data_IF_642372912106
#
_entry.id   IF_642372912106
#
_cell.length_a   1.000
_cell.length_b   1.000
_cell.length_c   1.000
_cell.angle_alpha   90.00
_cell.angle_beta   90.00
_cell.angle_gamma   90.00
#
_symmetry.space_group_name_H-M   'P 1'
#
loop_
_entity.id
_entity.type
_entity.pdbx_description
1 polymer ?
#
# COMPACT_ATOMS: atom_id res chain seq x y z
N UNK A 1 -28.87 20.79 -1.57
CA UNK A 1 -28.42 20.02 -2.62
C UNK A 1 -27.29 19.96 -2.37
N UNK A 2 -26.83 18.50 -1.38
CA UNK A 2 -25.29 19.05 -1.34
C UNK A 2 -25.25 17.44 -1.25
N UNK A 3 -25.92 16.40 -1.57
CA UNK A 3 -25.90 15.19 -1.78
C UNK A 3 -24.58 14.35 -2.75
N UNK A 4 -24.12 15.27 -3.50
CA UNK A 4 -22.90 14.78 -4.71
C UNK A 4 -21.87 14.92 -4.43
N UNK A 5 -21.28 15.33 -3.40
CA UNK A 5 -19.58 15.56 -2.81
C UNK A 5 -19.85 14.20 -2.13
N UNK A 6 -20.40 13.99 -1.35
CA UNK A 6 -20.10 13.00 -0.54
C UNK A 6 -20.26 11.07 -1.29
N UNK A 7 -21.00 11.23 -2.20
CA UNK A 7 -20.71 9.90 -2.69
C UNK A 7 -19.80 9.87 -3.59
N UNK A 8 -19.36 10.96 -4.19
CA UNK A 8 -18.28 10.86 -4.94
C UNK A 8 -17.14 10.56 -4.27
N UNK A 9 -16.88 11.29 -2.69
CA UNK A 9 -16.14 10.68 -2.53
C UNK A 9 -15.71 9.47 -1.84
N UNK A 10 -16.95 9.03 -1.33
CA UNK A 10 -16.92 7.40 -1.13
C UNK A 10 -16.65 6.62 -2.57
N UNK A 11 -17.49 6.84 -3.44
CA UNK A 11 -17.02 5.80 -4.61
C UNK A 11 -15.37 6.06 -5.13
N UNK A 12 -14.71 7.63 -4.72
CA UNK A 12 -13.53 7.57 -5.28
C UNK A 12 -12.66 6.23 -4.24
N UNK A 13 -12.95 6.57 -2.88
CA UNK A 13 -12.40 5.97 -1.74
C UNK A 13 -12.52 3.93 -1.99
N UNK A 14 -13.71 3.75 -2.62
CA UNK A 14 -14.28 2.21 -3.11
C UNK A 14 -13.05 1.97 -4.27
N UNK A 15 -13.30 2.84 -5.50
CA UNK A 15 -12.01 2.53 -6.18
C UNK A 15 -10.27 1.97 -6.17
N UNK A 16 -10.44 3.38 -4.94
CA UNK A 16 -9.14 2.85 -4.52
C UNK A 16 -8.58 2.07 -3.61
N UNK A 17 -9.73 1.34 -3.16
CA UNK A 17 -10.01 -0.23 -2.48
C UNK A 17 -9.67 -1.11 -3.41
N UNK A 18 -10.18 -0.87 -4.26
CA UNK A 18 -10.40 -2.05 -5.29
C UNK A 18 -9.12 -2.34 -5.86
N UNK A 19 -8.55 -1.30 -6.14
CA UNK A 19 -7.30 -0.97 -7.16
C UNK A 19 -6.45 -1.68 -5.74
N UNK A 20 -6.34 -1.36 -4.60
CA UNK A 20 -5.22 -1.86 -3.37
C UNK A 20 -5.11 -3.14 -3.24
N UNK A 21 -6.48 -3.81 -3.55
CA UNK A 21 -6.67 -4.99 -3.87
C UNK A 21 -6.67 -6.15 -4.60
N UNK A 22 -6.50 -5.42 -6.14
CA UNK A 22 -5.71 -5.76 -7.07
C UNK A 22 -4.50 -5.90 -6.50
N UNK A 23 -3.75 -4.63 -6.56
CA UNK A 23 -1.98 -5.07 -6.17
C UNK A 23 -1.55 -5.79 -5.40
N UNK A 24 -2.98 -6.23 -3.95
CA UNK A 24 -2.43 -7.01 -2.82
C UNK A 24 -2.62 -8.42 -3.70
N UNK A 25 -3.57 -8.40 -4.62
CA UNK A 25 -3.79 -9.93 -5.55
C UNK A 25 -2.47 -10.46 -6.15
N UNK A 26 -1.94 -9.37 -7.16
CA UNK A 26 -0.71 -9.88 -7.37
C UNK A 26 0.41 -9.49 -6.49
N UNK A 27 1.08 -9.42 -5.49
CA UNK A 27 1.98 -9.56 -4.44
C UNK A 27 1.48 -10.70 -3.69
N UNK A 28 0.57 -11.38 -3.32
CA UNK A 28 -0.27 -12.48 -2.89
C UNK A 28 0.37 -13.77 -4.36
N UNK A 29 0.03 -13.04 -5.27
CA UNK A 29 -0.28 -14.32 -6.50
C UNK A 29 1.70 -14.36 -6.81
N UNK A 30 2.42 -13.59 -6.46
CA UNK A 30 4.45 -14.11 -6.52
C UNK A 30 4.01 -14.99 -5.48
N UNK A 31 3.76 -14.55 -4.36
CA UNK A 31 3.93 -15.38 -3.14
C UNK A 31 3.56 -16.77 -3.24
N UNK A 32 2.39 -16.62 -4.05
CA UNK A 32 1.92 -18.19 -4.10
C UNK A 32 2.67 -18.55 -5.04
N UNK A 33 3.20 -18.15 -6.17
CA UNK A 33 4.16 -19.24 -7.38
C UNK A 33 5.21 -19.28 -6.43
N UNK A 34 5.55 -18.76 -5.36
CA UNK A 34 6.83 -18.96 -4.87
C UNK A 34 6.70 -20.28 -3.85
N UNK A 35 5.13 -20.41 -3.20
CA UNK A 35 5.57 -21.19 -2.44
C UNK A 35 5.21 -22.64 -3.18
N UNK A 36 4.09 -22.52 -4.44
CA UNK A 36 4.23 -23.33 -5.62
C UNK A 36 5.72 -24.08 -5.94
N UNK A 37 6.54 -23.17 -6.15
CA UNK A 37 8.03 -23.78 -6.78
C UNK A 37 8.64 -24.03 -5.46
N UNK A 38 8.49 -24.07 -4.07
CA UNK A 38 8.61 -24.76 -2.96
C UNK A 38 8.24 -26.29 -3.01
N UNK A 39 6.97 -26.39 -3.14
CA UNK A 39 6.34 -27.51 -2.82
C UNK A 39 6.34 -29.06 -4.21
N UNK A 40 6.95 -28.05 -4.65
CA UNK A 40 7.72 -29.18 -6.09
C UNK A 40 8.71 -30.07 -5.85
N UNK A 41 8.86 -31.23 -5.62
CA UNK A 41 9.67 -32.38 -5.42
C UNK A 41 11.13 -31.97 -6.04
N UNK A 42 11.47 -31.13 -7.19
CA UNK A 42 12.70 -31.25 -8.05
C UNK A 42 13.47 -30.09 -7.53
N UNK A 43 12.50 -29.01 -6.28
CA UNK A 43 13.68 -28.16 -5.45
C UNK A 43 14.63 -28.30 -4.52
N UNK A 44 14.78 -29.62 -4.62
CA UNK A 44 15.80 -29.95 -3.41
C UNK A 44 17.25 -29.85 -3.00
N UNK A 45 17.01 -28.07 -4.04
CA UNK A 45 18.23 -27.21 -4.18
C UNK A 45 18.39 -26.02 -4.24
N UNK A 46 17.13 -25.67 -4.01
CA UNK A 46 16.54 -24.23 -4.31
C UNK A 46 16.23 -23.24 -2.57
N UNK A 47 16.91 -22.38 -2.57
CA UNK A 47 16.72 -21.42 -1.58
C UNK A 47 15.55 -20.32 -1.38
N UNK A 48 14.59 -20.84 -1.78
CA UNK A 48 13.18 -19.81 -2.00
C UNK A 48 13.07 -19.12 -1.07
N UNK A 49 13.51 -19.35 0.16
CA UNK A 49 12.87 -18.90 1.84
C UNK A 49 13.04 -17.33 1.68
N UNK A 50 14.11 -16.57 1.10
CA UNK A 50 14.36 -15.11 1.03
C UNK A 50 13.10 -14.70 0.25
N UNK A 51 12.65 -15.21 -1.37
CA UNK A 51 12.25 -14.49 -1.92
C UNK A 51 10.50 -14.84 -1.44
N UNK A 52 10.40 -15.49 -0.60
CA UNK A 52 8.96 -15.32 -0.04
C UNK A 52 9.25 -14.22 1.31
N UNK A 53 10.42 -14.45 1.70
CA UNK A 53 10.53 -13.08 3.07
C UNK A 53 10.45 -11.91 2.66
N UNK A 54 10.89 -11.53 1.13
CA UNK A 54 10.59 -9.97 0.54
C UNK A 54 9.43 -9.97 0.27
N UNK A 55 8.94 -10.91 -0.63
CA UNK A 55 7.32 -11.16 -0.88
C UNK A 55 6.17 -10.71 0.20
N UNK A 56 6.77 -11.32 1.56
CA UNK A 56 6.25 -11.19 2.35
C UNK A 56 6.68 -9.77 3.18
N UNK A 57 7.41 -8.82 2.93
CA UNK A 57 7.93 -8.10 3.69
C UNK A 57 7.24 -6.55 2.61
N UNK A 58 7.34 -7.01 1.47
CA UNK A 58 6.63 -6.02 0.34
C UNK A 58 4.97 -6.07 0.61
N UNK A 59 4.21 -7.34 0.76
CA UNK A 59 2.75 -6.88 1.42
C UNK A 59 2.97 -6.34 2.78
N UNK A 60 3.57 -6.87 3.54
CA UNK A 60 3.37 -5.46 4.83
C UNK A 60 3.48 -4.83 4.86
N UNK A 61 4.86 -3.99 4.05
CA UNK A 61 4.69 -2.43 3.52
C UNK A 61 3.45 -1.79 2.90
N UNK A 62 2.87 -2.69 2.20
CA UNK A 62 1.14 -2.44 1.14
C UNK A 62 0.34 -2.47 2.30
N UNK A 63 0.42 -3.19 3.37
CA UNK A 63 -0.66 -3.03 4.47
C UNK A 63 -0.83 -2.01 5.04
N UNK A 64 0.53 -1.35 6.01
CA UNK A 64 1.24 -0.22 6.63
C UNK A 64 0.75 0.91 5.60
N UNK A 65 1.15 0.90 4.16
CA UNK A 65 0.85 2.18 3.38
C UNK A 65 -0.82 2.42 3.34
N UNK A 66 -1.43 1.36 3.49
CA UNK A 66 -2.98 1.36 3.93
C UNK A 66 -3.44 2.47 5.12
N UNK A 67 -2.70 1.90 5.71
CA UNK A 67 -3.22 2.88 7.17
C UNK A 67 -2.79 3.89 7.09
N UNK A 68 -1.36 4.19 6.63
CA UNK A 68 -0.88 5.55 6.79
C UNK A 68 -1.84 6.34 5.49
N UNK A 69 -2.11 5.67 4.57
CA UNK A 69 -3.19 6.57 3.33
C UNK A 69 -4.08 7.00 4.09
N UNK A 70 -4.92 5.92 4.71
CA UNK A 70 -6.48 6.63 5.21
C UNK A 70 -5.41 7.81 6.36
N UNK A 71 -4.97 7.72 7.11
CA UNK A 71 -4.96 8.79 8.04
C UNK A 71 -4.26 10.33 7.28
N UNK A 72 -3.94 9.95 6.04
CA UNK A 72 -3.03 11.03 5.18
C UNK A 72 -4.40 11.87 4.78
N UNK A 73 -5.70 10.85 4.52
CA UNK A 73 -7.26 10.99 4.12
C UNK A 73 -7.99 11.96 4.78
N UNK A 74 -7.49 11.47 6.05
CA UNK A 74 -8.35 11.99 7.56
C UNK A 74 -8.00 12.90 7.67
N UNK A 75 -6.29 13.06 7.52
CA UNK A 75 -5.62 14.53 7.71
C UNK A 75 -6.71 15.99 6.63
N UNK A 76 -6.43 15.39 5.30
CA UNK A 76 -6.78 16.30 4.34
C UNK A 76 -8.25 16.61 4.31
N UNK A 77 -9.03 15.53 4.75
CA UNK A 77 -10.47 16.50 5.33
C UNK A 77 -11.27 17.35 6.56
N UNK A 78 -9.97 16.90 7.23
CA UNK A 78 -10.06 17.95 8.46
C UNK A 78 -9.16 19.12 8.21
N UNK A 79 -8.51 19.29 7.64
CA UNK A 79 -8.03 20.45 6.64
C UNK A 79 -9.44 21.41 5.74
N UNK A 80 -10.22 20.76 5.56
CA UNK A 80 -11.19 21.21 5.07
C UNK A 80 -12.27 21.11 5.49
N UNK A 81 -12.30 20.75 6.60
CA UNK A 81 -13.47 21.54 7.88
C UNK A 81 -12.87 22.59 8.50
N UNK A 82 -11.80 22.37 8.51
CA UNK A 82 -11.07 23.79 9.78
C UNK A 82 -10.88 25.28 8.79
N UNK A 83 -10.77 24.80 7.57
CA UNK A 83 -10.73 25.92 7.00
C UNK A 83 -12.46 26.39 6.56
N UNK A 84 -13.08 25.92 6.15
CA UNK A 84 -14.70 26.23 6.13
C UNK A 84 -15.14 26.77 7.39
N UNK A 85 -14.50 26.33 8.68
CA UNK A 85 -14.80 27.10 10.25
C UNK A 85 -14.09 27.92 10.50
N UNK A 86 -13.40 28.79 9.21
CA UNK A 86 -12.19 29.59 9.50
C UNK A 86 -11.40 29.54 10.41
N UNK A 87 -10.83 28.78 10.79
CA UNK A 87 -9.55 27.79 11.44
C UNK A 87 -8.52 28.05 10.75
N UNK A 88 -8.08 28.88 10.97
CA UNK A 88 -6.47 28.77 9.63
C UNK A 88 -5.14 28.11 10.34
N UNK A 89 -5.28 28.07 11.37
CA UNK A 89 -4.24 27.78 12.57
C UNK A 89 -4.47 25.88 12.81
N UNK A 90 -5.30 25.32 12.93
CA UNK A 90 -6.09 23.73 12.82
C UNK A 90 -5.63 23.73 11.48
N UNK A 91 -5.94 24.30 10.24
CA UNK A 91 -5.91 24.41 8.89
C UNK A 91 -4.31 23.64 8.33
N UNK A 92 -3.67 24.73 9.01
CA UNK A 92 -2.64 24.86 8.71
C UNK A 92 -1.73 23.45 8.97
N UNK A 93 -2.03 23.05 10.23
CA UNK A 93 -1.81 21.64 11.40
C UNK A 93 -1.95 20.53 10.12
N UNK A 94 -2.98 20.26 9.89
CA UNK A 94 -4.01 18.96 9.21
C UNK A 94 -3.00 18.70 7.80
N UNK A 95 -3.04 19.99 7.15
CA UNK A 95 -2.27 20.01 5.68
C UNK A 95 -0.58 19.60 6.16
N UNK A 96 -0.02 20.00 6.95
CA UNK A 96 1.39 19.41 7.45
C UNK A 96 1.49 17.64 7.84
N UNK A 97 0.17 17.13 8.22
CA UNK A 97 0.33 16.16 8.82
C UNK A 97 -0.17 15.29 7.24
N UNK A 98 -0.97 15.65 6.48
CA UNK A 98 -1.03 15.20 5.56
C UNK A 98 0.15 15.32 4.43
N UNK A 99 0.67 16.11 4.19
CA UNK A 99 1.98 15.82 3.89
C UNK A 99 3.53 14.83 4.59
N UNK A 100 2.84 15.03 5.48
CA UNK A 100 3.92 13.84 6.28
C UNK A 100 3.71 12.59 6.31
N UNK A 101 2.62 12.15 6.00
CA UNK A 101 1.87 10.83 6.04
C UNK A 101 1.92 10.19 4.32
N UNK A 102 1.32 11.11 3.75
CA UNK A 102 2.04 11.04 2.49
C UNK A 102 2.98 10.75 1.49
N UNK A 103 4.22 11.23 2.42
CA UNK A 103 5.52 11.02 2.04
C UNK A 103 6.01 9.80 2.33
N UNK A 104 5.66 9.56 3.71
CA UNK A 104 5.97 8.04 4.48
C UNK A 104 4.80 6.47 3.31
N UNK A 105 3.60 7.07 3.06
CA UNK A 105 2.90 6.21 2.51
C UNK A 105 3.95 5.80 1.10
N UNK A 106 4.25 7.56 0.19
CA UNK A 106 5.26 6.75 -1.13
C UNK A 106 6.02 6.28 -0.80
N UNK A 107 6.90 6.67 0.57
CA UNK A 107 8.52 5.78 0.97
C UNK A 107 8.29 4.46 1.29
N UNK A 108 6.87 3.73 1.56
CA UNK A 108 6.49 2.61 1.99
C UNK A 108 5.68 1.66 0.68
N UNK A 109 5.31 2.50 -0.38
CA UNK A 109 4.94 2.15 -1.32
C UNK A 109 6.31 1.82 -2.96
N UNK A 110 7.06 2.46 -2.69
CA UNK A 110 8.68 2.28 -3.02
C UNK A 110 9.38 1.38 -2.74
N UNK A 111 9.25 1.50 -1.08
CA UNK A 111 10.26 -0.23 -0.53
C UNK A 111 9.37 -1.04 -1.41
N UNK A 112 8.37 -1.65 -1.10
CA UNK A 112 7.41 -2.58 -1.22
C UNK A 112 7.42 -2.89 -2.48
N UNK A 113 7.74 -2.38 -3.71
CA UNK A 113 8.02 -2.13 -4.92
C UNK A 113 9.58 -2.87 -5.33
N UNK A 114 10.84 -2.41 -4.68
CA UNK A 114 11.74 -2.92 -4.65
C UNK A 114 12.06 -4.00 -3.94
N UNK A 115 11.47 -4.48 -3.05
CA UNK A 115 11.22 -5.74 -2.39
C UNK A 115 10.82 -6.96 -2.74
N UNK A 116 9.21 -6.31 -3.73
CA UNK A 116 8.50 -7.36 -4.84
C UNK A 116 9.28 -7.49 -5.93
N UNK A 117 9.83 -6.81 -6.23
CA UNK A 117 11.32 -6.80 -6.99
C UNK A 117 12.03 -8.06 -7.50
N UNK A 118 12.59 -7.71 -5.56
CA UNK A 118 14.38 -8.21 -5.35
C UNK A 118 13.83 -9.90 -5.05
N UNK A 119 12.19 -9.85 -4.63
CA UNK A 119 11.97 -11.31 -4.46
C UNK A 119 11.72 -12.38 -6.07
N UNK A 120 11.08 -11.47 -6.74
CA UNK A 120 11.26 -11.74 -8.03
C UNK A 120 12.41 -12.07 -8.78
N UNK A 121 13.31 -11.26 -8.84
CA UNK A 121 14.52 -11.79 -9.30
C UNK A 121 15.34 -13.04 -8.67
N UNK A 122 14.99 -13.24 -7.17
CA UNK A 122 15.68 -13.94 -6.51
C UNK A 122 15.03 -15.30 -6.94
N UNK A 123 13.37 -15.50 -6.72
CA UNK A 123 13.12 -16.33 -7.58
C UNK A 123 13.08 -16.84 -8.76
N UNK A 124 13.50 -15.74 -9.85
CA UNK A 124 13.90 -16.30 -10.97
C UNK A 124 15.14 -17.10 -11.32
N UNK A 125 16.07 -16.80 -10.42
CA UNK A 125 17.70 -17.07 -10.39
C UNK A 125 17.53 -18.74 -9.82
N UNK A 126 16.27 -19.14 -8.87
CA UNK A 126 16.27 -20.20 -7.99
C UNK A 126 15.43 -21.12 -8.45
N UNK A 127 15.06 -21.02 -9.63
CA UNK A 127 14.70 -22.00 -11.09
C UNK A 127 15.11 -22.50 -11.95
#
# INVERSE_FOLDING_TARGET
MSDDSSDHHFALTVNIAVEALKSLLIVNGGAATALIALTDKKASGSNFGLSILLFGLAALFNAVTLVVGYFSQLSYSNHRLSYEQNDMLESEKCIRRHQFYQNVAIALIVGSLIASAAGMAWAFKSL
#
